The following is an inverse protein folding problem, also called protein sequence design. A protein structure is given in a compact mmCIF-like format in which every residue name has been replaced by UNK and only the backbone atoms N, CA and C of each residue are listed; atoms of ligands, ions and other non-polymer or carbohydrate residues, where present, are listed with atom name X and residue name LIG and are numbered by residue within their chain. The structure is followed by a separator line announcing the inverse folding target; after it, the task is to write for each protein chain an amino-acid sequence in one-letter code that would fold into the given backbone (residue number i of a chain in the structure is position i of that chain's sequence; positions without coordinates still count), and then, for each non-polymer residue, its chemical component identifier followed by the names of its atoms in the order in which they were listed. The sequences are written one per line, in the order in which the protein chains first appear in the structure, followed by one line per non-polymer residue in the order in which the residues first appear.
data_IF_546163482791
#
_entry.id   IF_546163482791
#
_cell.length_a   1.000
_cell.length_b   1.000
_cell.length_c   1.000
_cell.angle_alpha   90.00
_cell.angle_beta   90.00
_cell.angle_gamma   90.00
#
_symmetry.space_group_name_H-M   'P 1'
#
loop_
_entity.id
_entity.type
_entity.pdbx_description
1 polymer ?
#
# COMPACT_ATOMS: atom_id res chain seq x y z
N UNK A 1 -11.43 -1.79 -14.25
CA UNK A 1 -10.63 -1.92 -13.31
C UNK A 1 -9.55 -3.42 -13.54
N UNK A 2 -10.05 -4.37 -14.15
CA UNK A 2 -9.67 -5.91 -14.50
C UNK A 2 -9.03 -6.27 -15.66
N UNK A 3 -9.46 -5.28 -16.49
CA UNK A 3 -8.83 -5.69 -18.25
C UNK A 3 -7.94 -5.23 -18.46
N UNK A 4 -6.98 -3.89 -17.43
CA UNK A 4 -5.55 -3.48 -17.34
C UNK A 4 -4.19 -3.52 -16.88
N UNK A 5 -4.63 -4.42 -16.36
CA UNK A 5 -3.45 -5.31 -15.25
C UNK A 5 -2.65 -6.59 -15.85
N UNK A 6 -3.21 -6.98 -16.81
CA UNK A 6 -2.71 -8.19 -17.33
C UNK A 6 -1.62 -8.53 -18.23
N UNK A 7 -1.39 -7.04 -18.89
CA UNK A 7 -0.74 -7.06 -20.33
C UNK A 7 0.77 -6.49 -19.60
N UNK A 8 1.06 -6.19 -18.73
CA UNK A 8 2.43 -5.20 -18.72
C UNK A 8 2.63 -5.79 -17.90
N UNK A 9 4.34 -6.47 -18.01
CA UNK A 9 5.81 -6.92 -17.61
C UNK A 9 6.51 -5.77 -16.15
N UNK A 10 5.75 -4.47 -16.32
CA UNK A 10 5.91 -3.62 -15.66
C UNK A 10 5.67 -3.68 -14.07
N UNK A 11 6.76 -3.08 -13.16
CA UNK A 11 6.23 -3.18 -11.98
C UNK A 11 4.62 -2.21 -11.29
N UNK A 12 3.64 -2.90 -11.15
CA UNK A 12 2.15 -2.02 -10.59
C UNK A 12 2.38 -1.70 -9.20
N UNK A 13 2.31 -0.22 -9.28
CA UNK A 13 1.79 0.45 -8.06
C UNK A 13 0.26 0.54 -7.79
N UNK A 14 -0.15 0.25 -6.58
CA UNK A 14 -2.18 0.42 -6.84
C UNK A 14 -2.28 1.19 -5.31
N UNK A 15 -2.91 2.30 -5.30
CA UNK A 15 -3.06 3.07 -4.25
C UNK A 15 -4.97 2.86 -4.21
N UNK A 16 -5.33 2.15 -2.72
CA UNK A 16 -6.29 2.00 -1.94
C UNK A 16 -6.30 2.69 -1.17
N UNK A 17 -7.77 3.45 -1.01
CA UNK A 17 -7.86 4.34 0.03
C UNK A 17 -7.91 3.15 1.66
N UNK A 18 -9.23 2.06 1.43
CA UNK A 18 -9.06 1.24 2.28
C UNK A 18 -8.24 0.39 2.14
N UNK A 19 -8.91 -0.38 4.28
CA UNK A 19 -7.77 -1.55 3.79
C UNK A 19 -8.22 -3.17 3.13
N UNK A 20 -6.93 -3.35 2.84
CA UNK A 20 -7.32 -4.93 2.08
C UNK A 20 -6.82 -5.89 3.09
N UNK A 21 -6.53 -5.90 4.33
CA UNK A 21 -6.25 -7.02 5.12
C UNK A 21 -7.54 -6.70 5.80
N UNK A 22 -7.91 -8.03 6.12
CA UNK A 22 -8.80 -8.43 6.58
C UNK A 22 -9.23 -8.24 8.06
N UNK A 23 -10.64 -8.05 8.15
CA UNK A 23 -11.55 -8.47 9.63
C UNK A 23 -11.49 -7.30 10.45
N UNK A 24 -11.35 -6.01 9.90
CA UNK A 24 -12.36 -4.81 10.91
C UNK A 24 -13.24 -4.14 9.70
N UNK A 25 -14.41 -3.42 10.76
CA UNK A 25 -15.29 -2.68 10.31
C UNK A 25 -15.31 -1.23 9.09
N UNK A 26 -13.53 -1.30 8.75
CA UNK A 26 -13.00 -0.93 7.88
C UNK A 26 -12.36 -1.08 6.39
N UNK A 27 -12.25 -2.58 6.34
CA UNK A 27 -12.02 -2.91 5.16
C UNK A 27 -13.22 -2.98 4.30
N UNK A 28 -12.22 -3.19 2.84
CA UNK A 28 -13.41 -3.13 1.97
C UNK A 28 -14.18 -4.36 1.86
N UNK A 29 -15.39 -4.43 1.49
CA UNK A 29 -15.89 -5.54 1.75
C UNK A 29 -15.96 -7.36 0.74
N UNK A 30 -15.14 -6.74 -0.21
CA UNK A 30 -14.63 -7.91 -1.74
C UNK A 30 -12.94 -7.47 -1.15
N UNK A 31 -12.39 -7.73 -0.05
CA UNK A 31 -10.98 -7.13 -0.39
C UNK A 31 -10.39 -8.20 -0.58
N UNK A 32 -11.39 -10.06 0.44
CA UNK A 32 -10.59 -11.32 -0.61
C UNK A 32 -10.53 -11.40 -2.23
N UNK A 33 -11.48 -10.82 -2.94
CA UNK A 33 -11.37 -10.70 -4.25
C UNK A 33 -10.46 -9.53 -4.90
N UNK A 34 -10.20 -8.46 -4.28
CA UNK A 34 -9.27 -8.14 -4.45
C UNK A 34 -7.54 -8.35 -4.12
N UNK A 35 -7.80 -8.96 -3.00
CA UNK A 35 -6.02 -9.68 -2.71
C UNK A 35 -6.03 -10.72 -4.45
N UNK A 36 -6.92 -11.75 -4.24
CA UNK A 36 -7.04 -12.69 -5.32
C UNK A 36 -6.06 -12.15 -6.53
N UNK A 37 -6.81 -11.26 -7.09
CA UNK A 37 -6.21 -10.39 -8.22
C UNK A 37 -5.14 -9.94 -8.08
N UNK A 38 -4.74 -9.21 -6.99
CA UNK A 38 -3.34 -8.35 -6.66
C UNK A 38 -2.16 -9.53 -6.74
N UNK A 39 -2.35 -10.52 -6.21
CA UNK A 39 -1.69 -11.99 -5.75
C UNK A 39 -1.30 -12.65 -7.54
N UNK A 40 -2.17 -12.59 -8.40
CA UNK A 40 -2.08 -13.10 -9.96
C UNK A 40 -1.23 -11.93 -10.29
N UNK A 41 -1.19 -10.76 -9.88
CA UNK A 41 -0.32 -9.77 -10.50
C UNK A 41 0.95 -10.01 -10.25
N UNK A 42 1.55 -10.75 -9.60
CA UNK A 42 3.20 -11.02 -9.39
C UNK A 42 4.22 -10.11 -8.38
N UNK A 43 3.68 -8.42 -8.97
CA UNK A 43 4.36 -7.71 -8.71
C UNK A 43 4.06 -6.44 -8.30
N UNK A 44 2.75 -6.46 -7.70
CA UNK A 44 1.72 -5.20 -7.00
C UNK A 44 2.67 -4.65 -5.73
N UNK A 45 2.80 -3.79 -5.89
CA UNK A 45 2.55 -2.69 -4.79
C UNK A 45 1.51 -1.85 -4.66
N UNK A 46 1.05 -2.43 -2.74
CA UNK A 46 -0.25 -1.70 -2.63
C UNK A 46 0.13 -1.18 -1.79
N UNK A 47 -0.24 0.30 -1.66
CA UNK A 47 -0.42 1.46 -0.41
C UNK A 47 -2.04 1.65 0.38
N UNK A 48 -1.91 1.41 1.79
CA UNK A 48 -3.13 1.71 1.98
C UNK A 48 -3.30 2.91 3.37
N UNK A 49 -4.73 3.17 3.06
CA UNK A 49 -4.97 4.83 4.17
C UNK A 49 -5.10 3.86 5.77
N UNK A 50 -3.93 4.48 6.68
CA UNK A 50 -4.32 3.90 8.12
C UNK A 50 -5.32 4.39 8.80
N UNK A 51 -6.38 5.09 9.13
CA UNK A 51 -7.10 5.64 10.14
C UNK A 51 -7.06 5.29 11.10
N UNK A 52 -7.45 4.35 11.31
CA UNK A 52 -7.13 3.38 12.82
C UNK A 52 -6.67 2.35 13.05
N UNK A 53 -5.23 1.73 11.92
CA UNK A 53 -4.34 0.33 12.48
C UNK A 53 -3.17 0.99 12.61
N UNK A 54 -2.55 0.16 13.31
CA UNK A 54 -1.03 0.46 13.35
C UNK A 54 -0.11 0.67 12.32
N UNK A 55 0.79 1.92 11.52
CA UNK A 55 1.13 1.53 10.79
C UNK A 55 2.14 -0.02 10.48
N UNK A 56 1.90 -0.63 9.52
CA UNK A 56 2.15 -1.66 9.41
C UNK A 56 2.97 -1.85 8.04
N UNK A 57 3.66 -2.76 7.69
CA UNK A 57 4.17 -3.27 6.11
C UNK A 57 3.82 -4.87 6.65
N UNK A 58 3.84 -5.10 5.80
CA UNK A 58 3.39 -6.78 5.30
C UNK A 58 3.42 -7.33 3.79
N UNK A 59 3.82 -8.37 4.21
CA UNK A 59 3.72 -9.13 2.84
C UNK A 59 2.89 -10.50 2.53
N UNK A 60 1.62 -10.50 1.77
CA UNK A 60 0.89 -11.51 1.67
C UNK A 60 0.96 -12.02 0.05
N UNK A 61 1.60 -13.36 0.35
CA UNK A 61 2.07 -13.98 -1.16
C UNK A 61 3.32 -13.06 -1.34
N UNK A 62 3.55 -12.88 -2.60
CA UNK A 62 4.57 -11.68 -3.20
C UNK A 62 4.23 -10.26 -3.13
N UNK A 63 3.09 -10.02 -2.22
CA UNK A 63 2.51 -8.46 -2.94
C UNK A 63 2.93 -7.81 -1.83
N UNK A 64 3.43 -6.61 -1.45
CA UNK A 64 3.74 -5.74 -0.72
C UNK A 64 2.97 -5.13 -0.18
N UNK A 65 2.02 -4.71 1.13
CA UNK A 65 1.22 -4.11 1.71
C UNK A 65 1.80 -3.05 2.35
N UNK A 66 1.73 -1.74 2.84
CA UNK A 66 1.85 -0.65 3.68
C UNK A 66 1.18 0.27 3.76
N UNK A 67 0.87 0.53 5.30
CA UNK A 67 0.02 1.52 5.50
C UNK A 67 0.96 2.85 5.20
N UNK A 68 -0.11 4.04 5.21
CA UNK A 68 0.55 5.16 5.29
C UNK A 68 0.23 6.16 6.44
N UNK A 69 0.92 7.26 7.11
CA UNK A 69 0.13 7.96 8.09
C UNK A 69 -0.73 8.51 7.48
N UNK A 70 -1.97 8.70 8.60
CA UNK A 70 -2.87 9.75 8.65
C UNK A 70 -2.54 11.04 8.37
N UNK A 71 -2.96 11.85 7.28
CA UNK A 71 -2.28 14.12 7.27
C UNK A 71 -3.36 14.72 8.29
N UNK A 72 -3.97 14.48 9.18
CA UNK A 72 -5.30 15.07 9.63
C UNK A 72 -5.04 15.00 11.01
N UNK A 73 -4.45 14.60 12.06
CA UNK A 73 -4.85 14.92 13.26
C UNK A 73 -4.04 15.14 14.22
N UNK A 74 -2.93 15.97 13.81
CA UNK A 74 -2.22 17.45 14.50
C UNK A 74 -1.80 18.43 13.73
N UNK A 75 -1.19 18.90 14.24
CA UNK A 75 -0.47 20.32 14.00
C UNK A 75 0.75 19.72 13.15
N UNK A 76 0.73 20.09 12.34
CA UNK A 76 2.07 19.98 10.58
C UNK A 76 3.11 18.59 11.29
N UNK A 77 4.45 19.07 11.76
CA UNK A 77 5.20 18.13 12.15
C UNK A 77 4.72 16.48 13.08
N UNK A 78 3.60 17.20 13.90
CA UNK A 78 3.41 16.39 14.96
C UNK A 78 2.17 15.28 14.70
N UNK A 79 1.40 15.79 13.05
CA UNK A 79 0.51 15.33 12.72
C UNK A 79 0.92 14.61 11.39
N UNK A 80 1.50 14.99 10.45
CA UNK A 80 1.80 14.56 9.23
C UNK A 80 2.54 13.28 8.80
N UNK A 81 2.73 12.48 7.78
CA UNK A 81 3.35 12.11 7.57
C UNK A 81 3.15 11.88 5.44
N UNK A 82 4.13 11.66 4.93
CA UNK A 82 4.38 11.13 3.69
C UNK A 82 5.69 10.53 3.20
N UNK A 83 5.28 10.22 2.09
CA UNK A 83 6.34 9.19 1.15
C UNK A 83 6.92 9.14 -0.20
N UNK A 84 7.76 9.14 -0.30
CA UNK A 84 8.58 9.21 -2.00
C UNK A 84 8.40 7.27 -1.86
N UNK A 85 7.93 7.26 -3.62
CA UNK A 85 8.32 5.68 -3.73
C UNK A 85 9.18 6.18 -5.04
N UNK A 86 10.51 5.17 -5.06
CA UNK A 86 11.49 5.38 -6.00
C UNK A 86 11.41 3.56 -6.77
N UNK A 87 11.50 3.43 -7.84
CA UNK A 87 11.05 2.49 -8.79
C UNK A 87 12.45 2.42 -9.46
N UNK A 88 13.07 0.88 -9.20
CA UNK A 88 14.40 0.45 -9.97
C UNK A 88 14.43 -0.58 -11.16
N UNK A 89 15.10 -0.20 -12.01
CA UNK A 89 15.46 -1.88 -13.30
C UNK A 89 15.01 -2.89 -12.77
N UNK A 90 15.45 -3.08 -11.50
CA UNK A 90 15.23 -4.61 -11.20
C UNK A 90 13.84 -4.75 -10.33
N UNK A 91 12.70 -3.48 -10.92
CA UNK A 91 11.24 -4.21 -10.17
C UNK A 91 11.67 -3.75 -8.28
N UNK A 92 12.68 -3.18 -7.62
CA UNK A 92 12.37 -2.92 -6.87
C UNK A 92 12.05 -1.55 -6.26
N UNK A 93 10.72 -1.58 -5.18
CA UNK A 93 10.69 -0.27 -4.92
C UNK A 93 10.76 -0.26 -3.56
N UNK A 94 11.36 1.07 -3.62
CA UNK A 94 11.68 1.43 -2.13
C UNK A 94 10.63 2.58 -1.95
N UNK A 95 10.31 2.46 -0.81
CA UNK A 95 9.02 3.68 0.20
C UNK A 95 10.12 4.22 0.89
N UNK A 96 10.60 6.11 0.92
CA UNK A 96 11.14 6.63 1.98
C UNK A 96 10.23 7.70 2.39
N UNK A 97 9.98 7.42 3.78
CA UNK A 97 9.24 8.15 4.30
C UNK A 97 9.73 9.56 4.91
N UNK A 98 8.72 10.17 4.99
CA UNK A 98 9.18 12.15 6.02
C UNK A 98 8.10 11.89 6.75
N UNK A 99 8.56 12.98 7.87
CA UNK A 99 7.97 12.88 9.52
C UNK A 99 7.59 11.59 10.03
N UNK A 100 6.45 10.88 10.70
CA UNK A 100 5.92 10.21 10.96
C UNK A 100 6.09 8.61 10.42
N UNK A 101 6.44 9.22 8.50
CA UNK A 101 6.22 8.23 8.27
C UNK A 101 7.24 6.93 8.17
N UNK A 102 7.02 6.03 8.14
CA UNK A 102 8.52 5.15 8.25
C UNK A 102 8.78 4.43 6.52
N UNK A 103 10.27 4.53 6.37
CA UNK A 103 10.79 3.95 4.88
C UNK A 103 10.55 2.39 5.52
N UNK A 104 10.18 2.03 4.34
CA UNK A 104 10.24 0.38 3.73
C UNK A 104 11.28 -0.27 2.59
N UNK A 105 11.62 -1.04 2.15
CA UNK A 105 12.40 -1.61 1.54
C UNK A 105 11.36 -2.11 -0.02
#
# INVERSE_FOLDING_TARGET
MKQNLLTEDNPIIVFVHQCLDNASSYGVKNAPEVCKVLEKLQQAFTSFRARHHPIKYQVIGEVHYYATVTIVERYFESGNGCSTASVFAGKTIRSTGSHKQASYP
#
